data_IF_744812571426
#
_entry.id   IF_744812571426
#
_cell.length_a   1.000
_cell.length_b   1.000
_cell.length_c   1.000
_cell.angle_alpha   90.00
_cell.angle_beta   90.00
_cell.angle_gamma   90.00
#
_symmetry.space_group_name_H-M   'P 1'
#
loop_
_entity.id
_entity.type
_entity.pdbx_description
1 polymer ?
#
# COMPACT_ATOMS: atom_id res chain seq x y z
N UNK A 1 -1.64 -0.99 -16.61
CA UNK A 1 -0.88 -1.98 -15.90
C UNK A 1 -1.10 -2.72 -15.09
N UNK A 2 -1.21 -3.82 -14.74
CA UNK A 2 -2.06 -4.89 -13.69
C UNK A 2 -0.91 -4.87 -12.51
N UNK A 3 -1.18 -4.64 -11.31
CA UNK A 3 -0.32 -4.74 -10.01
C UNK A 3 -0.75 -5.69 -9.21
N UNK A 4 -0.08 -6.87 -8.38
CA UNK A 4 -0.41 -7.50 -7.53
C UNK A 4 -0.02 -7.01 -6.13
N UNK A 5 -1.61 -6.70 -5.51
CA UNK A 5 -0.91 -6.35 -4.13
C UNK A 5 -1.59 -7.19 -3.44
N UNK A 6 -0.68 -7.15 -2.09
CA UNK A 6 -0.92 -8.10 -0.83
C UNK A 6 -0.38 -7.48 0.30
N UNK A 7 -0.58 -7.73 1.78
CA UNK A 7 -0.54 -6.90 2.89
C UNK A 7 -0.70 -7.98 3.92
N UNK A 8 -0.13 -7.21 4.94
CA UNK A 8 0.11 -7.71 6.32
C UNK A 8 -1.71 -7.74 7.41
N UNK A 9 -3.24 -7.23 6.82
CA UNK A 9 -4.07 -6.84 7.09
C UNK A 9 -5.26 -7.32 6.25
N UNK A 10 -6.50 -7.52 6.73
CA UNK A 10 -7.71 -7.57 5.65
C UNK A 10 -8.50 -6.75 5.98
N UNK A 11 -9.24 -6.65 5.57
CA UNK A 11 -10.71 -5.49 5.45
C UNK A 11 -12.08 -6.00 5.23
N UNK A 12 -12.71 -6.70 5.96
CA UNK A 12 -13.82 -7.62 5.32
C UNK A 12 -14.54 -6.71 4.30
N UNK A 13 -15.20 -7.35 2.89
CA UNK A 13 -15.91 -6.80 2.29
C UNK A 13 -15.22 -5.59 1.58
N UNK A 14 -14.01 -5.01 1.91
CA UNK A 14 -13.00 -3.95 1.09
C UNK A 14 -11.88 -4.37 0.50
N UNK A 15 -11.14 -4.85 1.22
CA UNK A 15 -9.62 -5.24 0.60
C UNK A 15 -9.31 -6.45 1.52
N UNK A 16 -9.18 -7.97 0.88
CA UNK A 16 -8.93 -8.97 1.00
C UNK A 16 -7.35 -9.31 -0.26
N UNK A 17 -6.37 -9.25 0.49
CA UNK A 17 -5.10 -9.19 -0.33
C UNK A 17 -5.04 -11.25 -0.44
N UNK A 18 -4.70 -11.65 -1.69
CA UNK A 18 -3.78 -10.21 -2.80
C UNK A 18 -4.96 -9.82 -3.69
N UNK A 19 -4.81 -8.67 -3.55
CA UNK A 19 -5.70 -7.92 -5.15
C UNK A 19 -4.61 -7.78 -5.97
N UNK A 20 -5.52 -7.42 -7.31
CA UNK A 20 -4.98 -6.90 -8.30
C UNK A 20 -5.47 -5.72 -8.92
N UNK A 21 -4.90 -4.59 -8.38
CA UNK A 21 -5.41 -2.73 -9.32
C UNK A 21 -4.72 -2.73 -10.76
N UNK A 22 -5.45 -2.40 -11.97
CA UNK A 22 -5.06 -1.31 -12.81
C UNK A 22 -5.05 -0.12 -12.66
N UNK A 23 -3.48 0.15 -13.43
CA UNK A 23 -2.90 1.38 -13.15
C UNK A 23 -2.78 1.84 -14.43
N UNK A 24 -2.42 3.17 -14.45
CA UNK A 24 -1.92 3.94 -15.73
C UNK A 24 -0.79 3.70 -16.30
N UNK A 25 -0.15 3.43 -17.25
CA UNK A 25 1.14 3.52 -17.35
C UNK A 25 1.78 4.65 -17.13
N UNK A 26 2.85 4.51 -16.58
CA UNK A 26 4.05 5.10 -15.77
C UNK A 26 3.53 5.91 -15.03
N UNK A 27 2.44 5.16 -13.77
CA UNK A 27 1.79 5.48 -12.79
C UNK A 27 3.32 5.09 -11.29
N UNK A 28 3.45 5.43 -10.32
CA UNK A 28 4.09 5.42 -9.66
C UNK A 28 3.93 4.92 -8.27
N UNK A 29 5.06 4.31 -7.85
CA UNK A 29 4.16 3.87 -6.02
C UNK A 29 3.22 4.64 -5.28
N UNK A 30 3.58 5.99 -5.17
CA UNK A 30 2.64 7.15 -4.59
C UNK A 30 1.20 6.96 -5.49
N UNK A 31 1.07 6.84 -6.52
CA UNK A 31 -0.16 7.25 -6.89
C UNK A 31 -0.75 5.58 -7.01
N UNK A 32 -0.20 4.58 -6.84
CA UNK A 32 -0.69 3.29 -6.11
C UNK A 32 -1.58 3.32 -4.65
N UNK A 33 -0.69 4.26 -4.48
CA UNK A 33 -0.96 4.16 -2.65
C UNK A 33 -2.26 5.15 -2.08
N UNK A 34 -2.09 5.95 -3.37
CA UNK A 34 -3.74 7.01 -3.15
C UNK A 34 -5.03 6.15 -3.64
N UNK A 35 -4.62 5.20 -4.69
CA UNK A 35 -5.88 4.22 -4.94
C UNK A 35 -5.62 3.43 -3.39
N UNK A 36 -4.83 2.64 -3.18
CA UNK A 36 -5.30 1.98 -2.21
C UNK A 36 -5.65 2.26 -0.80
N UNK A 37 -5.13 3.81 -0.60
CA UNK A 37 -5.97 4.73 0.26
C UNK A 37 -7.13 5.14 0.35
N UNK A 38 -7.75 5.36 -0.82
CA UNK A 38 -9.46 5.14 -1.03
C UNK A 38 -9.88 3.44 -0.94
N UNK A 39 -9.55 2.85 -0.96
CA UNK A 39 -10.10 1.69 -0.71
C UNK A 39 -10.20 0.97 1.21
N UNK A 40 -8.72 1.28 1.59
CA UNK A 40 -8.63 0.88 2.70
C UNK A 40 -9.09 1.65 3.97
N UNK A 41 -10.12 2.80 4.25
CA UNK A 41 -10.15 3.35 4.66
C UNK A 41 -11.58 2.61 6.28
N UNK A 42 -10.56 2.81 7.47
CA UNK A 42 -9.95 4.07 7.90
C UNK A 42 -8.68 3.94 8.00
N UNK A 43 -7.60 3.13 7.40
CA UNK A 43 -6.40 2.84 7.54
C UNK A 43 -5.61 4.04 6.93
N UNK A 44 -4.60 4.78 7.95
CA UNK A 44 -3.96 5.55 7.19
C UNK A 44 -2.40 5.08 6.40
N UNK A 45 -2.38 4.72 5.26
CA UNK A 45 -1.45 4.45 4.16
C UNK A 45 -0.68 6.13 4.04
N UNK A 46 -2.00 7.05 3.57
CA UNK A 46 -1.19 8.23 3.26
C UNK A 46 -1.80 8.84 4.14
N UNK A 47 -1.48 10.36 4.29
CA UNK A 47 -2.23 11.52 4.35
C UNK A 47 -2.98 12.45 3.96
N UNK A 48 -3.53 13.59 4.59
CA UNK A 48 -4.58 14.18 3.58
C UNK A 48 -3.94 15.13 2.79
N UNK A 49 -2.38 14.83 3.02
CA UNK A 49 -1.34 15.68 1.96
C UNK A 49 -0.55 14.92 1.06
N UNK A 50 -1.42 13.50 1.25
CA UNK A 50 -0.59 12.49 0.20
C UNK A 50 0.80 11.90 0.80
N UNK A 51 1.76 12.49 2.44
CA UNK A 51 2.73 11.90 2.56
C UNK A 51 2.11 10.76 3.33
N UNK A 52 3.23 9.71 2.98
CA UNK A 52 2.92 9.06 3.97
C UNK A 52 2.76 8.65 5.43
N UNK A 53 1.61 8.08 5.67
CA UNK A 53 0.60 8.15 7.13
C UNK A 53 0.88 7.12 7.81
N UNK A 54 0.88 7.05 9.13
CA UNK A 54 0.64 6.88 10.58
C UNK A 54 0.88 5.73 10.41
N UNK A 55 0.01 4.78 9.65
CA UNK A 55 -0.42 3.32 9.57
C UNK A 55 0.97 2.62 8.80
N UNK A 56 1.01 3.37 8.05
CA UNK A 56 2.03 2.95 7.18
C UNK A 56 3.77 2.60 8.15
N UNK A 57 4.16 1.49 7.62
CA UNK A 57 5.05 0.79 7.98
C UNK A 57 6.15 0.62 7.31
N UNK A 58 5.85 0.12 5.97
CA UNK A 58 7.32 -0.61 4.95
C UNK A 58 6.25 -1.07 4.20
N UNK A 59 7.02 -0.61 2.54
CA UNK A 59 6.23 -1.37 1.53
C UNK A 59 7.45 -2.32 0.93
N UNK A 60 7.18 -3.21 -0.08
CA UNK A 60 7.90 -4.36 -0.27
C UNK A 60 7.56 -4.22 -1.83
N UNK A 61 8.41 -3.52 -2.72
CA UNK A 61 8.42 -4.34 -4.16
C UNK A 61 9.47 -4.99 -4.77
N UNK A 62 8.65 -5.95 -5.28
CA UNK A 62 9.48 -6.97 -5.87
C UNK A 62 10.51 -7.86 -5.02
N UNK A 63 10.06 -8.16 -3.67
CA UNK A 63 11.21 -8.29 -2.67
C UNK A 63 12.14 -7.55 -2.33
N UNK A 64 12.33 -6.27 -2.49
CA UNK A 64 12.92 -4.46 -2.23
C UNK A 64 11.94 -3.97 -1.04
N UNK A 65 13.00 -4.10 -0.33
CA UNK A 65 11.69 -2.95 0.84
C UNK A 65 12.12 -1.72 0.84
N UNK A 66 11.41 -0.86 1.15
CA UNK A 66 11.44 0.43 1.08
C UNK A 66 10.39 1.13 2.18
N UNK A 67 11.61 2.18 2.93
CA UNK A 67 10.51 2.71 4.35
C UNK A 67 9.71 3.98 3.32
N UNK A 68 8.65 4.57 4.40
CA UNK A 68 7.62 5.43 4.14
C UNK A 68 8.41 6.55 3.75
N UNK A 69 9.38 6.85 3.72
CA UNK A 69 10.47 8.30 3.46
C UNK A 69 10.82 7.95 2.03
N UNK A 70 10.87 6.79 1.67
CA UNK A 70 11.79 6.20 0.54
C UNK A 70 10.27 6.04 -0.94
N UNK A 71 9.07 5.43 -0.76
CA UNK A 71 8.30 5.38 -1.58
C UNK A 71 7.61 6.65 -2.70
N UNK A 72 8.52 7.64 -3.03
CA UNK A 72 8.31 8.66 -3.29
C UNK A 72 7.82 8.47 -5.10
N UNK A 73 8.90 8.97 -6.10
CA UNK A 73 9.07 8.88 -7.34
C UNK A 73 9.15 7.33 -8.29
N UNK A 74 8.64 6.25 -7.36
CA UNK A 74 9.34 5.05 -7.76
C UNK A 74 8.36 4.49 -8.90
N UNK A 75 8.85 4.27 -10.06
CA UNK A 75 7.75 4.53 -11.20
C UNK A 75 7.40 2.16 -10.60
N UNK A 76 6.16 2.49 -11.09
CA UNK A 76 5.75 1.05 -11.37
C UNK A 76 5.39 0.40 -12.76
N UNK A 77 5.88 -1.29 -12.76
CA UNK A 77 6.04 -1.92 -14.11
C UNK A 77 4.54 -2.84 -14.01
N UNK A 78 4.56 -3.08 -14.98
CA UNK A 78 2.85 -3.90 -15.09
C UNK A 78 3.44 -5.33 -14.85
N UNK A 79 2.61 -5.74 -13.62
CA UNK A 79 3.17 -7.28 -13.14
C UNK A 79 3.98 -7.18 -12.13
N UNK A 80 4.12 -5.39 -11.40
CA UNK A 80 4.71 -5.57 -10.04
C UNK A 80 3.98 -6.38 -9.19
N UNK A 81 4.33 -6.80 -7.77
CA UNK A 81 4.04 -7.39 -6.78
C UNK A 81 4.65 -6.29 -5.53
N UNK A 82 3.16 -6.22 -5.06
CA UNK A 82 3.36 -4.78 -3.73
C UNK A 82 2.92 -5.64 -2.54
N UNK A 83 3.56 -5.47 -1.41
CA UNK A 83 3.44 -5.76 0.09
C UNK A 83 3.33 -4.73 0.63
N UNK A 84 2.09 -4.03 1.13
CA UNK A 84 2.13 -3.16 2.05
C UNK A 84 1.81 -3.66 2.94
N UNK A 85 2.69 -3.17 4.32
CA UNK A 85 2.60 -3.56 5.49
C UNK A 85 2.30 -2.33 6.59
N UNK A 86 1.13 -2.50 7.37
CA UNK A 86 1.04 -1.53 8.12
C UNK A 86 1.54 -1.90 9.53
N UNK A 87 1.42 -0.64 10.43
CA UNK A 87 1.70 -1.26 12.01
C UNK A 87 0.09 -1.20 12.50
N UNK A 88 -0.30 -2.34 13.16
CA UNK A 88 -1.42 -3.27 13.73
C UNK A 88 -1.25 -2.85 15.09
N UNK A 89 -1.55 -2.13 16.12
CA UNK A 89 -1.83 -2.41 18.05
C UNK A 89 -1.78 -3.37 17.71
N UNK A 90 -1.18 -4.50 18.50
CA UNK A 90 -1.17 -5.43 18.88
C UNK A 90 -2.46 -5.44 20.15
N UNK A 91 -3.37 -6.19 19.55
CA UNK A 91 -5.01 -6.67 20.37
C UNK A 91 -4.78 -6.67 21.63
N UNK A 92 -3.98 -5.99 22.79
CA UNK A 92 -4.18 -5.80 24.17
C UNK A 92 -5.50 -6.15 24.59
N UNK A 93 -5.09 -7.32 25.54
CA UNK A 93 -6.17 -7.76 26.29
C UNK A 93 -6.17 -7.09 27.79
N UNK A 94 -6.93 -6.54 28.23
CA UNK A 94 -7.45 -6.24 29.57
C UNK A 94 -8.82 -6.76 30.26
#
# INVERSE_FOLDING_TARGET
MKIKIDANFVMMNKFNPPIFLEVEEGSTLKDLLERIQSIVLPIKVLDHKKNPGDDLRRIILNGRTFLPTEIGDIPLRDGDEVFVEIFMEPLGGG
#
